data_IF_338573692003
#
_entry.id   IF_338573692003
#
_cell.length_a   1.000
_cell.length_b   1.000
_cell.length_c   1.000
_cell.angle_alpha   90.00
_cell.angle_beta   90.00
_cell.angle_gamma   90.00
#
_symmetry.space_group_name_H-M   'P 1'
#
loop_
_entity.id
_entity.type
_entity.pdbx_description
1 polymer ?
#
# COMPACT_ATOMS: atom_id res chain seq x y z
N UNK A 1 -0.27 5.99 46.98
CA UNK A 1 -0.65 5.07 47.73
C UNK A 1 -2.80 5.34 48.34
N UNK A 2 -3.28 6.31 47.22
CA UNK A 2 -4.69 6.36 47.48
C UNK A 2 -5.62 5.51 46.03
N UNK A 3 -5.32 5.07 45.59
CA UNK A 3 -5.71 4.05 44.22
C UNK A 3 -6.06 3.37 44.66
N UNK A 4 -5.22 2.28 45.08
CA UNK A 4 -5.36 0.69 45.12
C UNK A 4 -6.65 0.61 46.44
N UNK A 5 -6.48 1.14 47.59
CA UNK A 5 -7.38 0.96 48.97
C UNK A 5 -9.18 1.68 48.27
N UNK A 6 -8.94 2.82 47.56
CA UNK A 6 -10.16 3.08 46.89
C UNK A 6 -10.94 1.68 46.06
N UNK A 7 -10.34 1.34 45.40
CA UNK A 7 -10.55 -0.09 44.68
C UNK A 7 -10.85 -1.29 45.41
N UNK A 8 -9.71 -1.41 46.50
CA UNK A 8 -10.35 -2.62 47.46
C UNK A 8 -11.55 -2.28 48.56
N UNK A 9 -11.94 -1.11 48.66
CA UNK A 9 -13.04 -0.86 49.42
C UNK A 9 -14.26 -1.24 48.61
N UNK A 10 -13.87 -0.92 46.92
CA UNK A 10 -15.31 -1.04 46.30
C UNK A 10 -15.72 -2.56 46.15
N UNK A 11 -14.45 -3.16 45.97
CA UNK A 11 -14.95 -4.51 45.73
C UNK A 11 -15.57 -5.56 46.96
N UNK A 12 -15.27 -5.16 48.08
CA UNK A 12 -15.81 -5.26 49.12
C UNK A 12 -17.06 -5.14 49.65
N UNK A 13 -17.32 -3.65 49.13
CA UNK A 13 -18.83 -3.12 49.21
C UNK A 13 -19.79 -3.80 48.28
N UNK A 14 -19.21 -4.63 47.10
CA UNK A 14 -19.75 -5.54 45.72
C UNK A 14 -19.66 -6.76 46.27
N UNK A 15 -18.80 -7.29 47.18
CA UNK A 15 -19.19 -8.71 47.64
C UNK A 15 -20.30 -8.84 48.47
N UNK A 16 -20.15 -7.69 49.47
CA UNK A 16 -21.18 -7.97 50.70
C UNK A 16 -22.44 -7.72 50.10
N UNK A 17 -22.68 -6.49 49.21
CA UNK A 17 -24.01 -6.64 48.62
C UNK A 17 -24.41 -7.39 47.76
N UNK A 18 -23.88 -8.24 47.06
CA UNK A 18 -24.28 -9.82 46.11
C UNK A 18 -24.72 -10.60 46.97
N UNK A 19 -23.63 -10.51 48.24
CA UNK A 19 -23.87 -11.58 49.44
C UNK A 19 -25.04 -11.48 50.09
N UNK A 20 -25.75 -10.35 50.15
CA UNK A 20 -27.32 -10.02 50.96
C UNK A 20 -28.27 -10.08 50.07
N UNK A 21 -28.17 -10.55 48.84
CA UNK A 21 -29.20 -11.21 47.52
C UNK A 21 -29.61 -12.27 48.11
N UNK A 22 -30.51 -12.78 47.74
CA UNK A 22 -31.64 -13.76 47.62
C UNK A 22 -31.32 -14.79 46.36
N UNK A 23 -31.59 -15.73 46.46
CA UNK A 23 -30.98 -16.60 45.43
C UNK A 23 -32.20 -16.32 43.58
N UNK A 24 -33.30 -15.70 43.80
CA UNK A 24 -34.10 -15.11 42.52
C UNK A 24 -33.55 -13.99 42.40
N UNK A 25 -32.84 -13.22 43.14
CA UNK A 25 -32.54 -11.89 42.95
C UNK A 25 -31.09 -11.94 42.53
N UNK A 26 -30.30 -12.64 42.75
CA UNK A 26 -29.16 -13.40 42.06
C UNK A 26 -29.38 -14.09 40.58
N UNK A 27 -30.68 -14.82 40.65
CA UNK A 27 -30.57 -15.47 39.35
C UNK A 27 -30.88 -14.17 37.98
N UNK A 28 -31.87 -13.46 39.07
CA UNK A 28 -32.37 -12.23 38.36
C UNK A 28 -30.93 -11.08 37.69
N UNK A 29 -30.06 -11.27 38.60
CA UNK A 29 -28.61 -11.06 38.08
C UNK A 29 -28.19 -10.68 37.19
N UNK A 30 -27.91 -12.12 37.14
CA UNK A 30 -26.76 -13.48 36.25
C UNK A 30 -27.81 -13.26 34.66
N UNK A 31 -29.35 -13.00 34.77
CA UNK A 31 -29.67 -13.59 33.48
C UNK A 31 -29.92 -11.94 32.74
N UNK A 32 -30.30 -10.78 33.61
CA UNK A 32 -29.60 -9.71 33.55
C UNK A 32 -28.70 -9.35 32.37
N UNK A 33 -27.20 -9.75 33.18
CA UNK A 33 -25.89 -9.70 32.96
C UNK A 33 -25.61 -9.94 31.66
N UNK A 34 -26.13 -11.51 31.63
CA UNK A 34 -26.11 -12.67 30.55
C UNK A 34 -27.06 -11.73 29.31
N UNK A 35 -28.13 -11.45 29.26
CA UNK A 35 -28.79 -10.32 28.27
C UNK A 35 -28.60 -9.14 27.98
N UNK A 36 -27.44 -8.27 28.70
CA UNK A 36 -26.86 -7.42 28.16
C UNK A 36 -25.63 -7.60 27.39
N UNK A 37 -25.01 -8.74 28.15
CA UNK A 37 -23.82 -9.58 27.51
C UNK A 37 -24.25 -9.86 25.88
N UNK A 38 -25.20 -10.63 25.67
CA UNK A 38 -25.47 -11.30 24.65
C UNK A 38 -26.31 -9.74 23.53
N UNK A 39 -26.97 -8.77 24.24
CA UNK A 39 -27.61 -7.78 23.61
C UNK A 39 -26.54 -7.07 22.98
N UNK A 40 -25.04 -6.48 24.00
CA UNK A 40 -23.94 -6.11 23.15
C UNK A 40 -22.63 -7.06 22.08
N UNK A 41 -22.61 -8.46 22.40
CA UNK A 41 -22.19 -9.10 21.14
C UNK A 41 -22.92 -9.26 20.17
N UNK A 42 -24.75 -8.96 20.03
CA UNK A 42 -25.19 -8.77 19.10
C UNK A 42 -25.26 -7.34 18.66
N UNK A 43 -24.95 -6.51 19.41
CA UNK A 43 -24.97 -4.78 18.75
C UNK A 43 -23.44 -4.99 17.48
N UNK A 44 -22.46 -5.71 18.84
CA UNK A 44 -20.91 -5.80 17.96
C UNK A 44 -21.36 -6.56 16.67
N UNK A 45 -21.71 -7.88 17.09
CA UNK A 45 -21.84 -8.63 15.52
C UNK A 45 -23.18 -7.76 14.76
N UNK A 46 -24.08 -6.95 14.74
CA UNK A 46 -24.80 -6.84 13.79
C UNK A 46 -24.39 -5.36 12.85
N UNK A 47 -23.24 -4.54 13.94
CA UNK A 47 -22.08 -3.47 13.61
C UNK A 47 -21.07 -4.08 12.68
N UNK A 48 -21.57 -5.12 11.59
CA UNK A 48 -20.70 -5.59 10.00
C UNK A 48 -20.14 -4.71 9.66
N UNK A 49 -18.88 -4.40 9.59
CA UNK A 49 -18.51 -3.35 9.30
C UNK A 49 -18.54 -2.89 7.94
N UNK A 50 -19.14 -1.66 7.61
CA UNK A 50 -19.54 -0.98 6.74
C UNK A 50 -18.82 -1.17 5.62
N UNK A 51 -18.52 -1.87 4.40
CA UNK A 51 -17.59 -2.09 3.30
C UNK A 51 -18.11 -0.72 2.83
N UNK A 52 -16.75 -0.13 1.99
CA UNK A 52 -17.14 0.31 0.47
C UNK A 52 -17.60 0.12 -0.37
N UNK A 53 -18.64 0.24 -1.26
CA UNK A 53 -18.53 -0.31 -2.36
C UNK A 53 -17.48 -0.55 -3.78
N UNK A 54 -16.98 -1.29 -3.89
CA UNK A 54 -15.92 -1.60 -5.06
C UNK A 54 -16.47 -0.57 -5.76
N UNK A 55 -17.57 -1.84 -6.55
CA UNK A 55 -17.87 -1.10 -8.02
C UNK A 55 -17.44 -1.24 -9.33
N UNK A 56 -18.20 -0.44 -10.06
CA UNK A 56 -17.29 -0.65 -11.67
C UNK A 56 -17.32 0.71 -12.14
N UNK A 57 -15.53 1.23 -12.61
CA UNK A 57 -15.41 2.70 -13.49
C UNK A 57 -14.74 2.15 -14.78
N UNK A 58 -14.53 3.43 -15.09
CA UNK A 58 -13.79 3.49 -16.64
C UNK A 58 -13.27 5.26 -16.23
N UNK A 59 -11.80 5.17 -16.77
CA UNK A 59 -10.79 6.16 -16.67
C UNK A 59 -10.09 5.79 -17.83
N UNK A 60 -10.16 5.11 -18.51
CA UNK A 60 -9.43 5.24 -20.32
C UNK A 60 -9.88 6.55 -21.12
N UNK A 61 -9.69 6.85 -22.16
CA UNK A 61 -10.26 7.63 -22.88
C UNK A 61 -11.18 7.15 -23.74
N UNK A 62 -12.44 8.20 -23.42
CA UNK A 62 -13.47 7.67 -24.44
C UNK A 62 -14.61 7.10 -23.59
N UNK A 63 -15.69 6.07 -24.49
CA UNK A 63 -16.34 4.92 -23.87
C UNK A 63 -15.84 3.78 -23.35
N UNK A 64 -16.94 3.38 -22.16
CA UNK A 64 -16.43 1.71 -21.57
C UNK A 64 -16.86 1.04 -23.02
N UNK A 65 -15.94 0.27 -23.49
CA UNK A 65 -16.35 -0.91 -24.45
C UNK A 65 -16.93 -1.82 -23.72
N UNK A 66 -17.85 -3.00 -24.93
CA UNK A 66 -18.27 -4.10 -23.90
C UNK A 66 -17.26 -5.27 -23.35
N UNK A 67 -16.13 -5.44 -23.86
CA UNK A 67 -15.52 -6.25 -23.31
C UNK A 67 -13.74 -5.59 -23.00
N UNK A 68 -13.49 -5.62 -21.86
CA UNK A 68 -11.81 -5.34 -21.84
C UNK A 68 -11.02 -6.62 -22.39
N UNK A 69 -9.80 -6.37 -22.38
CA UNK A 69 -8.58 -6.92 -22.61
C UNK A 69 -8.01 -7.43 -21.09
N UNK A 70 -8.24 -8.56 -20.96
CA UNK A 70 -7.69 -9.53 -19.66
C UNK A 70 -6.46 -9.94 -19.61
N UNK A 71 -5.14 -10.13 -20.61
CA UNK A 71 -4.30 -10.37 -20.86
C UNK A 71 -3.17 -9.66 -20.12
N UNK A 72 -2.33 -10.22 -19.59
CA UNK A 72 -1.25 -10.07 -18.52
C UNK A 72 -0.31 -9.92 -19.54
N UNK A 73 0.27 -9.35 -19.88
CA UNK A 73 1.81 -8.97 -20.89
C UNK A 73 2.96 -8.66 -20.27
N UNK A 74 4.43 -9.41 -20.54
CA UNK A 74 5.32 -9.02 -19.99
C UNK A 74 6.04 -7.22 -20.32
N UNK A 75 5.93 -6.79 -19.63
CA UNK A 75 6.73 -5.69 -19.97
C UNK A 75 8.50 -5.58 -19.26
N UNK A 76 9.32 -4.66 -20.14
CA UNK A 76 10.69 -4.28 -19.83
C UNK A 76 11.11 -3.14 -20.60
N UNK A 77 11.44 -2.54 -19.08
CA UNK A 77 12.22 -0.95 -19.14
C UNK A 77 12.96 -0.67 -19.91
N UNK A 78 12.65 0.14 -20.89
CA UNK A 78 14.03 0.85 -21.90
C UNK A 78 14.30 2.51 -21.81
N UNK A 79 15.42 2.40 -22.00
CA UNK A 79 15.98 3.79 -22.20
C UNK A 79 16.24 3.97 -23.99
N UNK A 80 15.99 4.97 -24.77
CA UNK A 80 16.95 4.97 -26.00
C UNK A 80 17.30 6.34 -25.79
N UNK A 81 18.77 5.99 -26.48
CA UNK A 81 19.88 7.07 -26.53
C UNK A 81 19.47 8.48 -27.27
N UNK A 82 18.35 8.66 -27.40
CA UNK A 82 17.76 10.15 -27.80
C UNK A 82 17.30 10.53 -26.64
N UNK A 83 16.46 10.07 -25.65
CA UNK A 83 16.35 10.21 -24.29
C UNK A 83 17.00 10.52 -23.58
N UNK A 84 17.81 9.87 -23.39
CA UNK A 84 19.24 9.90 -22.63
C UNK A 84 20.52 11.35 -23.36
N UNK A 85 20.25 11.62 -24.29
CA UNK A 85 20.90 12.99 -25.06
C UNK A 85 20.28 13.79 -25.04
N UNK A 86 18.59 13.76 -25.19
CA UNK A 86 18.05 14.77 -24.61
C UNK A 86 18.01 15.62 -22.98
N UNK A 87 17.95 14.10 -22.39
CA UNK A 87 18.38 14.37 -20.76
C UNK A 87 19.66 15.35 -20.79
N UNK A 88 20.87 14.95 -21.38
CA UNK A 88 22.11 15.44 -21.13
C UNK A 88 21.77 17.03 -21.48
N UNK A 89 21.44 17.45 -22.58
CA UNK A 89 21.58 18.38 -22.96
C UNK A 89 20.62 19.37 -22.64
N UNK A 90 19.90 18.93 -21.72
CA UNK A 90 18.54 19.52 -20.62
C UNK A 90 19.52 19.97 -19.46
N UNK A 91 20.60 18.85 -18.90
CA UNK A 91 21.44 19.36 -17.95
C UNK A 91 22.77 20.33 -17.83
N UNK A 92 23.06 19.75 -18.99
CA UNK A 92 24.27 20.95 -19.65
C UNK A 92 23.26 22.48 -19.48
N UNK A 93 22.43 22.95 -20.29
CA UNK A 93 21.65 24.12 -20.27
C UNK A 93 21.19 24.49 -18.88
N UNK A 94 21.30 24.18 -17.39
CA UNK A 94 21.35 24.16 -16.18
C UNK A 94 21.54 25.20 -15.71
N UNK A 95 20.85 26.16 -15.49
CA UNK A 95 20.90 27.79 -15.08
C UNK A 95 20.70 27.30 -13.44
N UNK A 96 21.37 28.02 -12.30
CA UNK A 96 21.62 28.12 -11.29
C UNK A 96 21.56 29.42 -10.74
N UNK A 97 21.24 29.00 -9.24
CA UNK A 97 21.11 30.57 -8.67
C UNK A 97 22.19 30.43 -7.31
N UNK A 98 22.95 31.77 -6.86
CA UNK A 98 23.55 31.47 -5.71
C UNK A 98 22.46 31.04 -4.16
N UNK A 99 23.30 30.26 -3.54
CA UNK A 99 22.55 30.25 -2.07
C UNK A 99 22.57 31.65 -1.15
N UNK A 100 22.16 31.57 -0.29
CA UNK A 100 22.27 32.18 1.03
C UNK A 100 23.24 31.82 2.03
N UNK A 101 24.42 32.47 2.47
CA UNK A 101 25.85 31.80 2.97
C UNK A 101 25.01 31.05 4.23
N UNK A 102 25.82 29.82 4.49
CA UNK A 102 25.71 28.99 5.62
C UNK A 102 24.12 28.62 5.45
N UNK A 103 23.27 29.11 4.56
CA UNK A 103 21.89 27.83 5.01
C UNK A 103 21.24 26.79 4.86
N UNK A 104 22.07 25.74 4.58
CA UNK A 104 22.02 24.46 4.37
C UNK A 104 20.65 24.00 3.78
N UNK A 105 20.07 23.68 4.13
CA UNK A 105 18.75 23.11 3.15
C UNK A 105 17.60 23.97 4.25
N UNK A 106 17.48 24.92 5.30
CA UNK A 106 16.94 25.25 5.62
C UNK A 106 15.56 26.34 4.84
N UNK A 107 16.07 26.67 3.59
CA UNK A 107 15.35 27.68 2.61
C UNK A 107 15.59 26.31 1.30
N UNK A 108 15.08 25.49 1.65
CA UNK A 108 15.00 24.64 0.07
C UNK A 108 16.10 24.03 -0.16
N UNK A 109 16.03 23.44 -1.88
CA UNK A 109 17.62 22.65 -2.14
C UNK A 109 18.62 23.45 -2.44
N UNK A 110 19.43 23.89 -1.84
CA UNK A 110 20.50 24.24 -1.68
C UNK A 110 21.47 24.12 -3.01
N UNK A 111 21.52 25.02 -3.82
CA UNK A 111 22.47 25.03 -4.94
C UNK A 111 23.73 25.07 -5.31
N UNK A 112 24.25 25.21 -4.37
CA UNK A 112 25.58 24.63 -4.61
C UNK A 112 25.78 23.22 -4.44
N UNK A 113 24.94 22.01 -3.20
CA UNK A 113 24.42 21.22 -3.27
C UNK A 113 23.86 20.55 -4.79
N UNK A 114 23.40 20.99 -5.44
CA UNK A 114 22.22 20.79 -6.18
C UNK A 114 23.29 20.67 -7.44
N UNK A 115 24.44 21.42 -7.71
CA UNK A 115 25.65 21.84 -8.92
C UNK A 115 26.03 20.21 -8.35
N UNK A 116 26.76 19.71 -7.39
CA UNK A 116 26.52 18.43 -7.28
C UNK A 116 26.35 17.17 -7.77
N UNK A 117 24.37 16.80 -7.55
CA UNK A 117 23.91 16.46 -7.74
C UNK A 117 23.67 15.86 -9.20
N UNK A 118 23.61 17.62 -10.16
CA UNK A 118 23.48 17.52 -11.84
C UNK A 118 24.87 17.02 -12.13
N UNK A 119 26.21 17.52 -11.68
CA UNK A 119 27.40 16.96 -12.38
C UNK A 119 27.35 15.60 -12.05
N UNK A 120 27.20 14.87 -10.89
CA UNK A 120 27.25 13.64 -10.76
C UNK A 120 26.23 12.54 -12.09
N UNK A 121 24.97 13.14 -11.69
CA UNK A 121 23.84 12.81 -12.93
C UNK A 121 24.53 12.98 -14.24
N UNK A 122 25.16 14.07 -15.05
CA UNK A 122 25.51 14.18 -15.80
C UNK A 122 26.49 13.38 -16.53
N UNK A 123 27.95 12.88 -15.28
CA UNK A 123 29.09 12.71 -16.05
C UNK A 123 29.33 11.08 -15.38
N UNK A 124 28.56 10.91 -14.01
CA UNK A 124 28.86 9.36 -13.37
C UNK A 124 27.87 8.96 -13.83
N UNK A 125 26.01 9.41 -13.83
CA UNK A 125 25.27 8.22 -13.76
C UNK A 125 25.60 7.08 -14.85
N UNK A 126 25.62 6.28 -14.22
CA UNK A 126 25.22 5.11 -15.80
C UNK A 126 23.67 4.75 -15.58
N UNK A 127 22.88 5.03 -16.30
CA UNK A 127 21.88 4.49 -16.67
C UNK A 127 21.84 3.48 -17.28
N UNK A 128 22.54 2.88 -18.23
CA UNK A 128 22.22 1.41 -18.51
C UNK A 128 22.52 0.41 -17.07
N UNK A 129 23.23 0.67 -16.30
CA UNK A 129 23.38 -0.27 -15.36
C UNK A 129 21.97 -0.03 -14.62
N UNK A 130 21.44 1.08 -14.34
CA UNK A 130 20.17 1.53 -13.62
C UNK A 130 19.39 0.95 -14.48
N UNK A 131 18.97 0.74 -15.86
CA UNK A 131 17.73 -0.15 -16.43
C UNK A 131 18.22 -1.74 -16.42
N UNK A 132 19.23 -1.85 -16.10
CA UNK A 132 19.29 -3.64 -16.07
C UNK A 132 19.21 -3.77 -14.77
N UNK A 133 19.53 -3.01 -13.73
CA UNK A 133 19.29 -3.25 -11.88
C UNK A 133 17.35 -3.32 -12.07
N UNK A 134 16.77 -1.97 -12.85
CA UNK A 134 15.55 -2.39 -12.52
C UNK A 134 14.68 -3.37 -12.90
N UNK A 135 15.41 -4.29 -14.93
CA UNK A 135 14.86 -5.34 -14.62
C UNK A 135 15.21 -6.58 -14.45
N UNK A 136 15.80 -6.56 -13.20
CA UNK A 136 16.78 -7.69 -12.70
C UNK A 136 15.28 -8.27 -11.88
N UNK A 137 14.25 -7.57 -11.36
CA UNK A 137 12.88 -8.46 -11.36
C UNK A 137 11.66 -8.43 -12.14
N UNK A 138 11.03 -9.39 -12.25
CA UNK A 138 9.87 -9.40 -13.28
C UNK A 138 9.22 -8.16 -13.66
N UNK A 139 8.54 -7.48 -14.54
CA UNK A 139 7.62 -6.55 -14.68
C UNK A 139 6.69 -6.83 -15.94
N UNK A 140 5.59 -6.30 -15.38
CA UNK A 140 4.11 -6.89 -16.19
C UNK A 140 3.36 -5.96 -16.21
N UNK A 141 2.28 -5.63 -17.35
CA UNK A 141 1.27 -5.07 -17.42
C UNK A 141 -0.32 -5.34 -17.55
N UNK A 142 -1.49 -4.94 -17.46
CA UNK A 142 -2.53 -5.26 -17.75
C UNK A 142 -3.98 -4.39 -17.56
N UNK A 143 -4.46 -4.34 -18.39
CA UNK A 143 -5.72 -3.66 -18.34
C UNK A 143 -6.39 -3.59 -17.14
N UNK A 144 -7.13 -2.66 -16.63
CA UNK A 144 -8.10 -2.43 -16.11
C UNK A 144 -9.08 -1.17 -15.71
N UNK A 145 -10.06 -1.36 -16.11
CA UNK A 145 -10.87 -0.01 -16.37
C UNK A 145 -10.51 0.82 -17.74
N UNK A 146 -9.93 0.28 -18.15
CA UNK A 146 -8.75 1.52 -19.12
C UNK A 146 -8.05 1.90 -19.08
N UNK A 147 -7.15 1.26 -17.88
CA UNK A 147 -5.80 2.05 -17.23
C UNK A 147 -4.95 1.15 -17.95
N UNK A 148 -3.77 0.87 -18.66
CA UNK A 148 -2.73 0.06 -18.66
C UNK A 148 -1.91 0.01 -17.30
N UNK A 149 -2.02 -0.84 -16.42
CA UNK A 149 -1.52 -0.65 -15.07
C UNK A 149 -0.36 -1.46 -15.13
N UNK A 150 0.59 -0.86 -14.53
CA UNK A 150 2.34 -1.75 -14.72
C UNK A 150 1.91 -2.16 -13.07
N UNK A 151 2.99 -3.16 -13.11
CA UNK A 151 3.58 -4.10 -11.25
C UNK A 151 4.67 -4.97 -12.23
N UNK A 152 5.55 -4.87 -10.45
CA UNK A 152 6.48 -5.69 -10.67
C UNK A 152 5.98 -7.07 -9.91
N UNK A 153 6.37 -8.20 -10.24
CA UNK A 153 5.86 -9.64 -9.63
C UNK A 153 6.57 -10.30 -9.25
N UNK A 154 7.22 -10.55 -8.18
CA UNK A 154 8.41 -10.92 -7.65
C UNK A 154 7.58 -12.37 -7.10
N UNK A 155 8.07 -13.54 -7.74
CA UNK A 155 7.73 -15.12 -6.77
C UNK A 155 8.56 -15.66 -5.83
N UNK A 156 8.25 -15.95 -4.97
CA UNK A 156 9.50 -16.65 -3.90
C UNK A 156 10.04 -17.83 -4.88
N UNK A 157 11.24 -17.98 -4.20
CA UNK A 157 11.72 -19.24 -4.35
C UNK A 157 11.80 -20.53 -3.12
N UNK A 158 10.39 -20.78 -2.94
CA UNK A 158 9.86 -21.53 -2.07
C UNK A 158 10.50 -22.88 -1.95
N UNK A 159 11.01 -22.96 -0.27
CA UNK A 159 11.26 -24.64 0.07
C UNK A 159 10.45 -25.57 0.34
N UNK A 160 10.66 -26.69 0.59
CA UNK A 160 9.53 -27.72 1.59
C UNK A 160 9.40 -27.08 2.91
N UNK A 161 8.68 -27.21 2.93
CA UNK A 161 7.75 -26.94 4.35
C UNK A 161 7.13 -25.35 4.69
N UNK A 162 7.83 -24.22 3.58
CA UNK A 162 7.32 -22.81 3.43
C UNK A 162 5.68 -22.77 2.90
N UNK A 163 5.49 -21.56 3.61
CA UNK A 163 3.38 -21.15 3.29
C UNK A 163 4.42 -19.67 2.19
N UNK A 164 3.57 -19.90 1.36
CA UNK A 164 3.39 -18.94 0.28
C UNK A 164 2.72 -17.82 0.91
N UNK A 165 2.83 -16.82 0.75
CA UNK A 165 1.83 -15.43 1.13
C UNK A 165 2.08 -14.36 -0.08
N UNK A 166 0.60 -14.15 -0.32
CA UNK A 166 1.13 -12.88 -1.57
C UNK A 166 0.70 -11.88 -0.19
N UNK A 167 1.52 -10.36 -1.06
CA UNK A 167 2.06 -9.65 -0.50
C UNK A 167 1.75 -8.40 -1.78
N UNK A 168 0.78 -7.30 -1.44
CA UNK A 168 0.92 -5.75 -2.65
C UNK A 168 1.49 -4.93 -1.81
N UNK A 169 2.88 -4.48 -2.45
CA UNK A 169 3.28 -2.89 -1.71
C UNK A 169 3.42 -1.90 -2.52
N UNK A 170 2.06 -1.12 -1.84
CA UNK A 170 2.04 0.46 -2.31
C UNK A 170 3.01 1.47 -2.22
N UNK A 171 3.34 2.35 -3.40
CA UNK A 171 4.59 2.68 -2.94
C UNK A 171 3.81 4.71 -2.61
N UNK A 172 4.46 5.49 -2.42
CA UNK A 172 3.80 6.73 -2.21
C UNK A 172 4.38 7.95 -3.10
N UNK A 173 4.31 8.99 -3.26
CA UNK A 173 4.73 10.63 -3.56
C UNK A 173 6.10 10.98 -2.92
N UNK A 174 7.00 11.89 -3.41
CA UNK A 174 7.72 11.39 -5.03
C UNK A 174 8.00 10.05 -4.71
N UNK A 175 7.97 8.88 -4.62
CA UNK A 175 8.18 7.76 -4.90
C UNK A 175 7.88 7.18 -5.67
N UNK A 176 7.79 5.93 -5.59
CA UNK A 176 7.70 5.04 -7.05
C UNK A 176 7.83 3.09 -6.76
N UNK A 177 7.00 2.28 -7.83
CA UNK A 177 7.61 1.17 -7.49
C UNK A 177 8.88 0.95 -6.82
N UNK A 178 10.34 1.22 -7.57
CA UNK A 178 11.43 1.30 -7.09
C UNK A 178 11.60 1.18 -5.40
N UNK A 179 11.45 1.71 -4.85
CA UNK A 179 11.19 2.09 -3.21
C UNK A 179 11.85 0.63 -2.72
N UNK A 180 11.03 -0.62 -3.39
CA UNK A 180 11.09 -1.83 -2.37
C UNK A 180 11.86 -2.61 -2.84
N UNK A 181 13.03 -2.02 -3.70
CA UNK A 181 13.75 -2.80 -4.21
C UNK A 181 14.79 -4.03 -3.27
N UNK A 182 15.38 -3.08 -2.27
CA UNK A 182 16.25 -3.34 -1.61
C UNK A 182 15.38 -4.16 -0.32
N UNK A 183 14.05 -4.30 -0.54
CA UNK A 183 13.42 -5.50 0.69
C UNK A 183 12.88 -6.81 0.18
N UNK A 184 12.59 -6.72 -1.29
CA UNK A 184 11.87 -7.62 -1.76
C UNK A 184 13.12 -9.14 -1.83
N UNK A 185 14.32 -9.20 -1.69
CA UNK A 185 15.34 -10.02 -1.55
C UNK A 185 14.71 -10.58 -0.33
N UNK A 186 14.66 -9.59 0.89
CA UNK A 186 14.72 -10.24 2.39
C UNK A 186 13.50 -10.91 2.75
N UNK A 187 12.26 -10.47 1.79
CA UNK A 187 10.99 -10.94 1.49
C UNK A 187 10.70 -12.59 0.85
N UNK A 188 11.08 -12.27 -0.25
CA UNK A 188 11.07 -13.42 -1.36
C UNK A 188 11.88 -14.59 -1.07
N UNK A 189 13.35 -15.01 -0.39
CA UNK A 189 14.66 -15.43 -0.34
C UNK A 189 14.67 -15.68 1.28
N UNK A 190 13.91 -15.85 1.98
CA UNK A 190 14.23 -16.10 3.59
C UNK A 190 14.28 -17.56 3.91
N UNK A 191 14.85 -17.73 5.01
CA UNK A 191 14.31 -19.00 5.57
C UNK A 191 13.10 -19.34 6.85
N UNK A 192 12.59 -18.28 7.05
CA UNK A 192 11.47 -18.17 7.47
C UNK A 192 10.18 -18.87 7.19
N UNK A 193 9.74 -20.07 7.90
CA UNK A 193 8.32 -20.46 7.47
C UNK A 193 7.11 -19.94 6.60
N UNK A 194 7.35 -18.67 6.91
CA UNK A 194 6.32 -17.96 5.74
C UNK A 194 7.55 -17.46 4.85
N UNK A 195 7.49 -17.23 3.36
CA UNK A 195 7.91 -16.47 2.06
C UNK A 195 6.75 -15.60 1.74
N UNK A 196 7.14 -14.20 1.13
CA UNK A 196 6.41 -14.07 0.45
C UNK A 196 6.26 -13.74 -1.14
N UNK A 197 5.01 -14.20 -1.83
CA UNK A 197 4.90 -13.49 -3.36
C UNK A 197 4.23 -11.94 -3.35
N UNK A 198 5.47 -10.91 -3.86
CA UNK A 198 5.40 -9.50 -3.56
C UNK A 198 5.08 -9.00 -5.12
N UNK A 199 3.91 -8.25 -5.40
CA UNK A 199 3.03 -7.14 -6.10
C UNK A 199 3.85 -6.03 -5.86
N UNK A 200 4.01 -4.99 -6.73
CA UNK A 200 4.72 -3.67 -6.22
C UNK A 200 3.97 -3.38 -7.11
N UNK A 201 2.76 -2.67 -7.63
CA UNK A 201 1.81 -2.00 -8.72
C UNK A 201 2.39 -0.77 -8.54
N UNK A 202 2.63 0.26 -10.02
CA UNK A 202 3.17 1.54 -9.98
C UNK A 202 1.30 2.42 -9.46
N UNK A 203 1.25 2.91 -9.18
CA UNK A 203 -0.23 3.94 -9.22
C UNK A 203 -0.24 4.59 -10.28
N UNK A 204 -1.75 4.37 -10.31
CA UNK A 204 -2.39 5.01 -12.14
C UNK A 204 -2.05 6.46 -12.15
N UNK A 205 -1.18 6.90 -13.10
CA UNK A 205 -0.28 7.94 -13.38
C UNK A 205 1.04 8.34 -12.55
N UNK A 206 1.37 7.26 -12.47
CA UNK A 206 3.14 6.86 -11.87
C UNK A 206 3.92 6.36 -12.28
N UNK A 207 5.21 6.16 -12.24
CA UNK A 207 5.68 5.48 -13.29
C UNK A 207 5.74 4.84 -14.23
N UNK A 208 5.55 3.13 -14.61
CA UNK A 208 4.79 3.06 -15.78
C UNK A 208 3.32 2.56 -16.13
N UNK A 209 2.48 3.01 -14.83
CA UNK A 209 1.19 3.04 -15.25
C UNK A 209 0.75 4.38 -15.76
N UNK A 210 -0.36 3.92 -17.07
CA UNK A 210 -1.28 5.04 -17.73
C UNK A 210 -2.03 5.85 -16.54
N UNK A 211 -1.70 7.28 -16.99
CA UNK A 211 -2.60 8.17 -16.17
C UNK A 211 -4.21 8.23 -16.60
N UNK A 212 -5.13 9.00 -15.02
CA UNK A 212 -6.12 8.63 -15.75
C UNK A 212 -7.01 9.95 -16.30
N UNK A 213 -7.33 9.09 -17.45
CA UNK A 213 -8.54 10.31 -18.50
C UNK A 213 -9.31 10.75 -18.25
N UNK A 214 -10.43 10.68 -16.95
CA UNK A 214 -11.08 11.35 -16.46
C UNK A 214 -10.87 12.18 -15.35
N UNK A 215 -11.63 12.84 -14.87
CA UNK A 215 -11.30 13.55 -13.30
C UNK A 215 -12.60 13.03 -12.39
N UNK A 216 -11.70 13.04 -10.96
CA UNK A 216 -12.29 12.36 -9.72
C UNK A 216 -11.88 11.30 -9.43
N UNK A 217 -10.37 10.76 -10.25
CA UNK A 217 -9.88 9.43 -9.79
C UNK A 217 -9.08 9.95 -8.15
N UNK A 218 -9.15 9.48 -7.58
CA UNK A 218 -8.67 9.17 -6.32
C UNK A 218 -8.20 8.01 -5.54
N UNK A 219 -7.60 8.14 -4.09
CA UNK A 219 -7.14 7.02 -3.43
C UNK A 219 -8.32 5.83 -3.89
N UNK A 220 -9.77 6.32 -3.44
CA UNK A 220 -10.52 4.78 -3.74
C UNK A 220 -10.72 4.27 -4.75
N UNK A 221 -10.13 4.82 -6.20
CA UNK A 221 -10.31 4.40 -7.63
C UNK A 221 -9.28 3.46 -7.78
N UNK A 222 -7.77 4.11 -6.55
CA UNK A 222 -6.48 3.63 -7.13
C UNK A 222 -6.72 2.32 -5.88
N UNK A 223 -7.41 2.16 -5.14
CA UNK A 223 -7.69 1.02 -4.15
C UNK A 223 -8.34 -0.07 -5.42
N UNK A 224 -9.36 0.22 -6.01
CA UNK A 224 -10.38 -0.53 -7.32
C UNK A 224 -9.38 -1.47 -7.99
N UNK A 225 -8.45 -0.26 -8.64
CA UNK A 225 -8.08 -0.76 -9.62
C UNK A 225 -6.70 -1.85 -9.40
N UNK A 226 -6.45 -1.34 -7.95
CA UNK A 226 -5.24 -2.47 -7.16
C UNK A 226 -6.42 -4.41 -6.31
N UNK A 227 -7.28 -3.90 -6.03
CA UNK A 227 -8.55 -4.97 -5.74
C UNK A 227 -8.74 -5.72 -7.18
N UNK A 228 -9.27 -5.53 -8.40
CA UNK A 228 -8.69 -5.98 -9.68
C UNK A 228 -7.98 -6.34 -9.89
N UNK A 229 -6.73 -6.02 -9.66
CA UNK A 229 -5.70 -6.41 -10.14
C UNK A 229 -5.30 -7.29 -9.22
N UNK A 230 -4.90 -7.77 -8.30
CA UNK A 230 -4.99 -9.20 -7.24
C UNK A 230 -5.72 -10.21 -7.24
N UNK A 231 -7.33 -9.89 -8.07
CA UNK A 231 -8.50 -10.90 -8.47
C UNK A 231 -7.66 -10.96 -9.88
N UNK A 232 -7.55 -10.57 -10.79
CA UNK A 232 -6.62 -11.18 -12.26
C UNK A 232 -5.45 -12.09 -12.01
N UNK A 233 -5.03 -12.09 -11.13
CA UNK A 233 -3.63 -12.42 -10.69
C UNK A 233 -4.26 -13.83 -9.51
N UNK A 234 -5.42 -13.68 -9.27
CA UNK A 234 -6.08 -15.04 -8.78
C UNK A 234 -5.91 -15.44 -7.33
N UNK A 235 -5.43 -13.89 -6.68
CA UNK A 235 -5.10 -13.90 -5.46
C UNK A 235 -6.72 -13.50 -4.72
N UNK A 236 -7.30 -14.48 -3.67
CA UNK A 236 -8.48 -13.94 -2.96
C UNK A 236 -8.56 -13.48 -1.38
N UNK A 237 -7.41 -13.75 -0.94
CA UNK A 237 -6.73 -13.37 0.29
C UNK A 237 -5.32 -12.97 0.31
N UNK A 238 -5.02 -11.89 0.72
CA UNK A 238 -3.56 -11.27 0.17
C UNK A 238 -3.46 -10.02 1.51
N UNK A 239 -2.13 -9.63 1.75
CA UNK A 239 -1.64 -8.38 1.99
C UNK A 239 -1.55 -7.80 1.71
N UNK A 240 -1.49 -6.21 2.62
CA UNK A 240 -1.50 -5.12 2.09
C UNK A 240 -0.22 -4.51 2.39
N UNK A 241 0.85 -3.84 2.14
CA UNK A 241 1.93 -2.47 2.62
C UNK A 241 1.63 -1.59 2.08
N UNK A 242 0.96 -0.45 3.15
CA UNK A 242 1.80 0.97 1.93
C UNK A 242 2.16 2.21 3.04
N UNK A 243 2.85 3.05 2.50
CA UNK A 243 3.20 4.11 2.95
C UNK A 243 2.35 5.45 2.61
N UNK A 244 2.56 6.77 2.67
CA UNK A 244 2.22 7.97 2.04
C UNK A 244 0.84 7.77 2.00
N UNK A 245 0.85 7.60 0.30
CA UNK A 245 -0.54 7.47 -0.67
C UNK A 245 -0.99 5.78 -0.58
N UNK A 246 0.34 5.10 -0.49
CA UNK A 246 -0.09 3.67 -0.49
C UNK A 246 -0.99 3.33 0.99
N UNK A 247 -0.59 4.07 1.80
CA UNK A 247 -1.22 4.12 3.53
C UNK A 247 -3.04 4.39 2.79
N UNK A 248 -3.47 5.10 2.59
CA UNK A 248 -4.17 6.02 1.76
C UNK A 248 -4.84 4.42 1.24
N UNK A 249 -4.70 3.91 0.02
CA UNK A 249 -4.86 2.97 -0.99
C UNK A 249 -5.38 2.02 -0.06
N UNK A 250 -3.95 1.43 0.62
CA UNK A 250 -4.45 -0.10 1.12
C UNK A 250 -5.16 -0.28 1.80
N UNK A 251 -5.49 1.11 3.03
CA UNK A 251 -6.95 1.41 4.10
C UNK A 251 -7.94 1.42 3.03
N UNK A 252 -7.98 2.06 2.12
CA UNK A 252 -9.13 2.07 1.01
C UNK A 252 -9.77 0.32 0.90
N UNK A 253 -8.36 -0.28 0.48
CA UNK A 253 -8.59 -1.72 0.15
C UNK A 253 -9.20 -2.88 1.45
N UNK A 254 -8.99 -2.56 2.53
CA UNK A 254 -9.34 -2.80 3.52
C UNK A 254 -10.66 -2.83 4.40
N UNK A 255 -11.13 -1.60 3.95
CA UNK A 255 -12.35 -1.36 4.05
C UNK A 255 -13.55 -1.69 3.15
N UNK A 256 -12.98 -1.68 1.64
CA UNK A 256 -13.75 -2.20 0.45
C UNK A 256 -13.79 -4.16 0.28
N UNK A 257 -12.61 -4.62 0.83
CA UNK A 257 -13.24 -5.98 0.97
C UNK A 257 -12.36 -6.70 1.99
N UNK A 258 -12.50 -6.57 3.20
CA UNK A 258 -11.79 -6.90 4.17
C UNK A 258 -12.00 -8.76 4.26
N UNK A 259 -12.98 -9.58 3.60
CA UNK A 259 -12.92 -10.55 3.56
C UNK A 259 -11.71 -11.18 2.67
#
# INVERSE_FOLDING_TARGET
MGFEDSIMQTFDCIKETLGNLDRSKLQLLALSSAGVGALLCYLAWKQSPKTIPIGDGWWGAGEKPLTEDEAIHRFVVKTSVEEIEDLHRRIDQTRFTDPLEDSGFNYGFNSSYLRRVVSYWRQEFDWEKQVKLINQYPHFKTKIEGIDVHFVHVRPVQKTGQTVLPLMMVHGWPGSFYEFYRILPLLTKTDSNVVFEVICPSIPGYGYSEAPHKKGFNTMEAARIFHKLMERLGFTEFYVQGGDWGAFITNNMAQMKPE
#
